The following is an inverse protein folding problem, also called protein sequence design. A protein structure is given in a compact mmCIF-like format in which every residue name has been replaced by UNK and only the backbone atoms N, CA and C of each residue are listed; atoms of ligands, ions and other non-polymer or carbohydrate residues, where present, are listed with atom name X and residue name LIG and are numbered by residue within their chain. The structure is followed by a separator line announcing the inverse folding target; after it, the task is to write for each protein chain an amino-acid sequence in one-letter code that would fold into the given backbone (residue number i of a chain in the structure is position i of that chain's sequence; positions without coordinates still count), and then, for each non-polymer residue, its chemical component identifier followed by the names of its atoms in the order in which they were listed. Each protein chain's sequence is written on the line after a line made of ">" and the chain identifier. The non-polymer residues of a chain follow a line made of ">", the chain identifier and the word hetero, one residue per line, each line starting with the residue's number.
data_IF_874001563118
#
_entry.id   IF_874001563118
#
_cell.length_a   1.000
_cell.length_b   1.000
_cell.length_c   1.000
_cell.angle_alpha   90.00
_cell.angle_beta   90.00
_cell.angle_gamma   90.00
#
_symmetry.space_group_name_H-M   'P 1'
#
loop_
_entity.id
_entity.type
_entity.pdbx_description
1 polymer ?
#
# COMPACT_ATOMS: atom_id res chain seq x y z
N UNK A 1 20.81 -17.61 54.60
CA UNK A 1 21.78 -16.87 53.99
C UNK A 1 21.62 -15.42 54.29
N UNK A 2 22.70 -14.83 55.03
CA UNK A 2 22.60 -13.77 56.12
C UNK A 2 22.87 -12.23 55.56
N UNK A 3 21.97 -11.63 56.06
CA UNK A 3 22.57 -10.32 55.71
C UNK A 3 23.50 -9.99 57.06
N UNK A 4 23.98 -8.94 57.24
CA UNK A 4 25.10 -8.31 57.87
C UNK A 4 24.65 -6.59 58.25
N UNK A 5 24.04 -6.96 59.50
CA UNK A 5 23.22 -5.40 60.22
C UNK A 5 24.37 -5.30 60.74
N UNK A 6 25.57 -3.76 60.41
CA UNK A 6 26.55 -3.34 60.51
C UNK A 6 26.46 -2.46 61.98
N UNK A 7 25.58 -3.24 62.81
CA UNK A 7 25.99 -2.76 64.60
C UNK A 7 26.74 -1.75 64.50
N UNK A 8 27.27 -0.01 65.08
CA UNK A 8 27.85 0.06 65.82
C UNK A 8 27.55 1.34 66.35
N UNK A 9 26.88 0.61 67.80
CA UNK A 9 27.61 0.97 68.91
C UNK A 9 28.08 2.64 69.11
N UNK A 10 27.10 3.46 70.17
CA UNK A 10 27.15 4.11 71.04
C UNK A 10 28.50 4.02 71.41
N UNK A 11 29.35 5.19 71.66
CA UNK A 11 30.05 5.36 73.12
C UNK A 11 29.36 6.16 74.12
N UNK A 12 29.97 5.03 74.97
CA UNK A 12 29.21 5.18 76.50
C UNK A 12 29.83 6.82 77.32
N UNK A 13 29.16 6.82 78.35
CA UNK A 13 29.26 8.34 79.00
C UNK A 13 30.18 7.20 80.32
N UNK A 14 30.96 8.55 80.47
CA UNK A 14 31.54 9.10 81.80
C UNK A 14 32.48 8.02 82.52
N UNK A 15 33.97 8.97 82.53
CA UNK A 15 34.68 8.23 83.65
C UNK A 15 36.06 9.91 83.96
N UNK A 16 35.12 10.50 85.27
CA UNK A 16 36.13 11.41 85.39
C UNK A 16 37.17 10.71 86.19
N UNK A 17 38.43 10.76 85.72
CA UNK A 17 39.38 10.70 86.56
C UNK A 17 41.24 11.47 86.80
N UNK A 18 41.17 12.57 87.87
CA UNK A 18 42.20 13.11 87.88
C UNK A 18 42.94 13.89 87.37
N UNK A 19 42.64 15.43 87.85
CA UNK A 19 43.70 16.08 87.37
C UNK A 19 45.07 16.05 88.36
N UNK A 20 46.13 16.39 87.24
CA UNK A 20 47.33 16.79 88.49
C UNK A 20 47.77 18.06 88.42
N UNK A 21 48.15 17.94 89.64
CA UNK A 21 48.00 19.73 90.75
C UNK A 21 49.43 20.08 90.67
N UNK A 22 49.97 20.02 89.53
CA UNK A 22 50.97 20.57 88.94
C UNK A 22 51.29 21.38 88.25
N UNK A 23 51.59 23.18 88.77
CA UNK A 23 51.61 24.64 87.56
C UNK A 23 50.65 24.98 87.68
N UNK A 24 49.77 25.57 88.55
CA UNK A 24 49.76 26.78 89.21
C UNK A 24 50.49 27.72 88.69
N UNK A 25 50.85 28.46 88.09
CA UNK A 25 51.81 30.04 88.03
C UNK A 25 52.40 30.13 86.94
N UNK A 26 52.61 30.55 85.88
CA UNK A 26 53.16 31.09 84.80
C UNK A 26 52.24 31.98 83.77
N UNK A 27 52.00 33.03 84.18
CA UNK A 27 52.75 34.21 83.57
C UNK A 27 52.45 34.46 82.30
N UNK A 28 51.05 35.45 82.33
CA UNK A 28 50.74 35.98 80.92
C UNK A 28 51.08 35.92 79.48
N UNK A 29 51.18 34.52 79.03
CA UNK A 29 51.11 34.36 77.68
C UNK A 29 49.52 33.29 77.55
N UNK A 30 48.67 34.01 77.59
CA UNK A 30 47.15 32.92 77.19
C UNK A 30 46.96 33.81 76.10
N UNK A 31 47.44 34.68 75.25
CA UNK A 31 47.34 34.87 74.43
C UNK A 31 47.77 34.44 73.21
N UNK A 32 49.28 33.82 73.16
CA UNK A 32 50.18 33.74 72.29
C UNK A 32 49.91 32.42 71.58
N UNK A 33 49.50 31.01 72.21
CA UNK A 33 49.16 30.30 71.46
C UNK A 33 48.00 30.17 71.15
N UNK A 34 46.95 30.47 71.94
CA UNK A 34 45.34 30.15 71.16
C UNK A 34 45.36 31.79 70.04
N UNK A 35 45.94 32.90 69.73
CA UNK A 35 45.94 33.49 68.83
C UNK A 35 46.52 32.51 67.81
N UNK A 36 47.54 32.34 67.61
CA UNK A 36 48.20 31.44 66.93
C UNK A 36 47.30 30.38 66.28
N UNK A 37 46.41 29.49 67.58
CA UNK A 37 45.52 28.77 66.78
C UNK A 37 44.26 29.16 66.37
N UNK A 38 43.63 30.68 66.69
CA UNK A 38 42.72 31.35 66.04
C UNK A 38 43.08 31.64 64.60
N UNK A 39 44.49 31.78 64.30
CA UNK A 39 44.93 32.52 63.30
C UNK A 39 45.23 31.07 62.36
N UNK A 40 45.22 29.66 62.45
CA UNK A 40 45.41 28.54 61.90
C UNK A 40 44.11 28.05 61.72
N UNK A 41 43.05 28.37 62.35
CA UNK A 41 42.05 28.20 62.04
C UNK A 41 41.03 29.27 61.27
N UNK A 42 41.34 30.44 61.29
CA UNK A 42 41.03 31.62 59.97
C UNK A 42 41.50 31.18 58.24
N UNK A 43 42.84 31.01 58.44
CA UNK A 43 43.49 30.44 57.19
C UNK A 43 42.98 29.02 56.97
N UNK A 44 42.50 27.58 57.63
CA UNK A 44 41.43 26.94 57.14
C UNK A 44 40.12 27.62 56.71
N UNK A 45 39.22 28.38 57.19
CA UNK A 45 38.06 28.90 57.24
C UNK A 45 38.13 29.66 55.87
N UNK A 46 39.48 30.20 55.59
CA UNK A 46 39.18 30.73 54.18
C UNK A 46 39.42 29.60 52.75
N UNK A 47 39.94 28.42 52.89
CA UNK A 47 39.88 27.47 52.02
C UNK A 47 38.79 26.68 52.23
N UNK A 48 37.99 26.67 52.86
CA UNK A 48 36.94 26.11 53.26
C UNK A 48 35.41 27.24 52.73
N UNK A 49 35.55 28.11 52.69
CA UNK A 49 35.50 29.34 52.19
C UNK A 49 34.90 29.12 50.65
N UNK A 50 36.01 29.44 50.36
CA UNK A 50 36.35 28.94 48.68
C UNK A 50 35.93 27.91 48.21
N UNK A 51 35.91 26.38 48.84
CA UNK A 51 35.16 25.50 48.45
C UNK A 51 33.78 25.74 48.90
N UNK A 52 32.86 26.55 49.34
CA UNK A 52 31.99 26.43 49.55
C UNK A 52 31.46 27.42 48.58
N UNK A 53 32.11 28.44 48.35
CA UNK A 53 32.34 29.56 46.77
C UNK A 53 31.80 28.60 45.88
N UNK A 54 32.71 27.26 45.52
CA UNK A 54 33.14 26.89 44.39
C UNK A 54 31.75 25.94 44.32
N UNK A 55 31.05 25.31 45.23
CA UNK A 55 30.10 24.63 45.42
C UNK A 55 28.94 25.34 45.22
N UNK A 56 28.20 26.84 45.77
CA UNK A 56 27.77 27.60 45.17
C UNK A 56 27.22 27.57 43.80
N UNK A 57 28.57 27.51 42.56
CA UNK A 57 28.76 28.03 41.64
C UNK A 57 28.10 26.61 40.68
N UNK A 58 28.77 25.61 41.60
CA UNK A 58 28.16 24.02 40.71
C UNK A 58 27.26 23.92 41.09
N UNK A 59 26.09 24.34 42.07
CA UNK A 59 24.29 24.10 41.99
C UNK A 59 24.08 25.31 41.50
N UNK A 60 24.27 26.51 40.90
CA UNK A 60 23.91 27.59 40.62
C UNK A 60 24.20 26.74 38.72
N UNK A 61 25.28 26.41 38.59
CA UNK A 61 25.35 25.62 37.47
C UNK A 61 24.49 24.26 36.73
N UNK A 62 23.87 23.26 37.91
CA UNK A 62 23.14 22.44 38.01
C UNK A 62 22.00 22.94 37.55
N UNK A 63 21.49 24.02 38.38
CA UNK A 63 19.83 24.73 38.13
C UNK A 63 19.76 25.20 36.80
N UNK A 64 20.97 25.73 36.34
CA UNK A 64 20.74 26.32 34.64
C UNK A 64 20.35 24.85 33.67
N UNK A 65 21.47 23.87 34.07
CA UNK A 65 21.25 22.56 33.19
C UNK A 65 19.69 22.03 33.65
N UNK A 66 19.68 21.50 34.54
CA UNK A 66 18.22 21.51 34.90
C UNK A 66 17.00 22.20 34.19
N UNK A 67 16.99 23.34 33.92
CA UNK A 67 16.17 24.55 33.46
C UNK A 67 16.41 24.16 31.68
N UNK A 68 17.68 24.09 30.76
CA UNK A 68 17.83 23.73 29.73
C UNK A 68 17.27 22.41 29.36
N UNK A 69 17.10 21.41 30.49
CA UNK A 69 16.80 19.92 30.06
C UNK A 69 15.64 20.06 30.20
N UNK A 70 14.84 20.79 31.22
CA UNK A 70 13.64 20.84 30.84
C UNK A 70 12.75 21.81 29.74
N UNK A 71 13.52 22.50 29.29
CA UNK A 71 13.28 23.29 28.07
C UNK A 71 12.96 22.40 26.89
N UNK A 72 14.13 21.52 26.52
CA UNK A 72 14.54 20.59 25.78
C UNK A 72 13.36 19.05 25.74
N UNK A 73 13.09 19.42 26.92
CA UNK A 73 11.96 17.67 27.10
C UNK A 73 10.82 18.37 26.78
N UNK A 74 9.89 19.51 26.86
CA UNK A 74 9.37 20.81 26.56
C UNK A 74 9.27 20.37 25.50
N UNK A 75 10.45 20.66 24.02
CA UNK A 75 10.65 20.78 22.56
C UNK A 75 10.32 19.53 21.76
N UNK A 76 11.20 18.22 22.85
CA UNK A 76 10.98 17.28 22.36
C UNK A 76 9.26 16.79 22.59
N UNK A 77 8.52 17.43 23.56
CA UNK A 77 6.89 16.29 23.51
C UNK A 77 6.43 17.12 22.80
N UNK A 78 6.39 18.31 22.17
CA UNK A 78 5.80 18.90 21.32
C UNK A 78 6.07 18.60 19.45
N UNK A 79 7.65 18.36 19.74
CA UNK A 79 7.81 17.31 18.50
C UNK A 79 7.30 16.54 18.73
N UNK A 80 7.29 15.59 19.16
CA UNK A 80 6.71 14.14 19.01
C UNK A 80 5.14 14.24 18.34
N UNK A 81 4.35 15.59 19.47
CA UNK A 81 3.15 15.81 19.66
C UNK A 81 2.76 16.26 18.23
N UNK A 82 3.29 16.97 17.07
CA UNK A 82 3.38 17.06 16.25
C UNK A 82 3.61 16.40 15.19
N UNK A 83 4.56 15.50 15.46
CA UNK A 83 4.72 14.02 14.74
C UNK A 83 4.08 13.06 14.62
N UNK A 84 3.16 12.69 15.96
CA UNK A 84 1.96 11.64 16.02
C UNK A 84 1.14 12.46 14.97
N UNK A 85 0.33 13.95 15.04
CA UNK A 85 -0.31 14.93 14.01
C UNK A 85 -0.09 14.47 12.80
N UNK A 86 1.04 14.87 12.08
CA UNK A 86 1.46 14.51 11.31
C UNK A 86 1.11 13.30 10.41
N UNK A 87 1.59 12.00 10.93
CA UNK A 87 1.61 10.86 10.99
C UNK A 87 -0.08 10.17 10.86
N UNK A 88 -0.91 10.88 11.67
CA UNK A 88 -2.50 10.68 11.87
C UNK A 88 -2.96 11.18 10.59
N UNK A 89 -2.78 12.34 9.57
CA UNK A 89 -3.22 12.78 9.09
C UNK A 89 -2.54 11.92 7.16
N UNK A 90 -1.43 11.62 7.51
CA UNK A 90 -1.07 11.04 6.15
C UNK A 90 -1.42 9.47 6.32
N UNK A 91 -1.95 8.72 7.39
CA UNK A 91 -2.33 7.45 7.31
C UNK A 91 -4.39 7.74 7.35
N UNK A 92 -4.55 9.09 7.41
CA UNK A 92 -5.73 9.34 7.32
C UNK A 92 -5.73 9.48 5.39
N UNK A 93 -4.95 10.41 4.82
CA UNK A 93 -4.48 10.24 3.22
C UNK A 93 -4.41 8.91 2.58
N UNK A 94 -3.58 8.12 3.28
CA UNK A 94 -3.74 6.43 2.74
C UNK A 94 -4.96 5.81 2.86
N UNK A 95 -5.73 5.91 3.77
CA UNK A 95 -6.81 5.11 4.08
C UNK A 95 -7.69 5.24 2.73
N UNK A 96 -8.19 6.83 2.29
CA UNK A 96 -9.22 7.76 1.53
C UNK A 96 -8.41 6.96 0.16
N UNK A 97 -6.75 7.12 0.05
CA UNK A 97 -6.59 6.28 -1.07
C UNK A 97 -6.63 4.98 -1.62
N UNK A 98 -6.70 3.83 -0.15
CA UNK A 98 -7.01 3.10 -0.76
C UNK A 98 -8.74 2.75 -0.85
N UNK A 99 -9.52 3.05 -0.08
CA UNK A 99 -10.85 3.46 -0.33
C UNK A 99 -10.97 4.26 -1.51
N UNK A 100 -10.72 4.50 -2.37
CA UNK A 100 -10.47 5.43 -3.91
C UNK A 100 -10.30 3.84 -5.06
N UNK A 101 -9.10 3.38 -4.65
CA UNK A 101 -8.49 2.48 -5.59
C UNK A 101 -9.35 1.16 -5.48
N UNK A 102 -10.40 0.40 -3.86
CA UNK A 102 -11.10 -0.33 -3.94
C UNK A 102 -12.41 0.11 -4.50
N UNK A 103 -13.04 1.25 -4.97
CA UNK A 103 -13.72 1.57 -5.73
C UNK A 103 -14.05 1.81 -7.44
N UNK A 104 -12.43 1.93 -7.37
CA UNK A 104 -12.05 1.26 -8.73
C UNK A 104 -11.57 0.28 -9.24
N UNK A 105 -11.49 -0.62 -8.19
CA UNK A 105 -11.28 -2.24 -9.10
C UNK A 105 -12.86 -2.82 -8.81
N UNK A 106 -13.64 -2.34 -8.05
CA UNK A 106 -14.83 -2.71 -8.11
C UNK A 106 -16.12 -2.44 -9.68
N UNK A 107 -15.47 -1.16 -10.02
CA UNK A 107 -15.71 -0.47 -11.08
C UNK A 107 -15.05 -1.42 -12.53
N UNK A 108 -13.99 -1.81 -12.48
CA UNK A 108 -12.74 -2.16 -13.44
C UNK A 108 -13.77 -3.58 -13.64
N UNK A 109 -14.30 -4.27 -12.27
CA UNK A 109 -14.88 -5.87 -12.15
C UNK A 109 -16.38 -5.90 -13.05
N UNK A 110 -17.08 -4.84 -12.94
CA UNK A 110 -18.47 -4.63 -13.56
C UNK A 110 -18.08 -4.17 -15.29
N UNK A 111 -17.43 -3.41 -15.23
CA UNK A 111 -17.14 -3.49 -16.84
C UNK A 111 -16.48 -4.91 -17.29
N UNK A 112 -15.75 -5.31 -16.83
CA UNK A 112 -15.01 -6.78 -17.48
C UNK A 112 -16.50 -7.56 -17.61
N UNK A 113 -17.39 -7.66 -16.43
CA UNK A 113 -18.08 -8.56 -16.55
C UNK A 113 -19.41 -8.48 -17.53
N UNK A 114 -19.37 -6.96 -17.85
CA UNK A 114 -20.32 -6.23 -19.05
C UNK A 114 -19.70 -6.97 -20.43
N UNK A 115 -18.32 -6.31 -20.38
CA UNK A 115 -17.70 -6.51 -21.61
C UNK A 115 -17.40 -8.29 -22.37
N UNK A 116 -17.53 -9.12 -21.29
CA UNK A 116 -18.10 -10.32 -21.30
C UNK A 116 -19.29 -10.93 -21.95
N UNK A 117 -20.43 -10.42 -20.69
CA UNK A 117 -21.36 -10.66 -21.81
C UNK A 117 -21.47 -9.98 -23.30
N UNK A 118 -21.07 -8.89 -23.61
CA UNK A 118 -21.02 -8.24 -25.02
C UNK A 118 -20.07 -9.39 -25.65
N UNK A 119 -18.97 -9.92 -25.51
CA UNK A 119 -18.71 -10.76 -26.25
C UNK A 119 -19.45 -12.56 -27.01
N UNK A 120 -19.93 -12.99 -25.46
CA UNK A 120 -20.94 -14.09 -25.58
C UNK A 120 -21.98 -13.84 -26.10
N UNK A 121 -22.75 -12.59 -26.42
CA UNK A 121 -23.69 -12.21 -27.55
C UNK A 121 -23.68 -11.96 -28.96
N UNK A 122 -21.95 -11.59 -29.27
CA UNK A 122 -21.90 -11.53 -30.37
C UNK A 122 -21.49 -12.57 -31.14
N UNK A 123 -20.88 -13.56 -30.47
CA UNK A 123 -20.88 -14.84 -30.62
C UNK A 123 -21.76 -15.76 -30.79
N UNK A 124 -22.66 -15.05 -30.55
CA UNK A 124 -24.00 -16.12 -30.42
C UNK A 124 -25.03 -15.60 -31.46
N UNK A 125 -24.38 -14.12 -32.01
CA UNK A 125 -24.86 -13.53 -33.39
C UNK A 125 -24.12 -14.11 -34.73
N UNK A 126 -22.89 -14.29 -34.41
CA UNK A 126 -21.73 -14.69 -35.68
C UNK A 126 -22.55 -16.49 -35.60
N UNK A 127 -23.20 -17.20 -35.05
CA UNK A 127 -23.26 -18.63 -35.05
C UNK A 127 -24.65 -18.42 -35.92
N UNK A 128 -25.45 -17.29 -35.09
CA UNK A 128 -26.90 -17.59 -36.29
C UNK A 128 -26.61 -16.92 -37.81
N UNK A 129 -25.64 -16.03 -37.99
CA UNK A 129 -25.16 -15.60 -39.24
C UNK A 129 -24.51 -17.07 -39.77
N UNK A 130 -23.96 -17.31 -39.67
CA UNK A 130 -23.00 -18.66 -39.86
C UNK A 130 -24.48 -19.73 -40.34
N UNK A 131 -25.47 -20.29 -39.51
CA UNK A 131 -26.62 -20.96 -39.83
C UNK A 131 -27.45 -20.56 -41.12
N UNK A 132 -27.38 -19.11 -41.10
CA UNK A 132 -28.05 -18.42 -41.80
C UNK A 132 -27.39 -18.31 -43.40
N UNK A 133 -26.12 -18.41 -43.61
CA UNK A 133 -25.42 -18.47 -44.87
C UNK A 133 -25.25 -20.04 -45.34
N UNK A 134 -25.36 -20.87 -44.24
CA UNK A 134 -25.22 -22.70 -44.74
C UNK A 134 -26.98 -22.89 -45.14
N UNK A 135 -28.25 -22.21 -44.82
CA UNK A 135 -29.33 -22.46 -45.41
C UNK A 135 -29.25 -21.48 -46.63
N UNK A 136 -29.03 -20.40 -47.09
CA UNK A 136 -28.72 -19.75 -48.24
C UNK A 136 -27.80 -20.75 -49.29
N UNK A 137 -26.95 -21.17 -48.43
CA UNK A 137 -26.10 -21.69 -49.71
C UNK A 137 -27.10 -23.46 -50.36
N UNK A 138 -27.50 -23.83 -49.15
CA UNK A 138 -28.62 -25.27 -49.48
C UNK A 138 -29.71 -25.22 -50.46
N UNK A 139 -30.38 -23.30 -50.66
CA UNK A 139 -31.18 -23.05 -51.11
C UNK A 139 -30.44 -22.50 -52.70
N UNK A 140 -29.85 -21.89 -53.01
CA UNK A 140 -28.58 -22.06 -54.09
C UNK A 140 -28.90 -22.90 -54.88
N UNK A 141 -27.99 -24.49 -53.87
CA UNK A 141 -27.95 -25.69 -54.72
C UNK A 141 -29.42 -25.95 -55.38
N UNK A 142 -30.17 -26.11 -54.53
CA UNK A 142 -31.70 -26.30 -54.88
C UNK A 142 -32.31 -25.42 -55.97
N UNK A 143 -32.01 -24.02 -56.18
CA UNK A 143 -32.25 -23.45 -57.36
C UNK A 143 -31.06 -23.76 -58.45
N UNK A 144 -29.61 -24.19 -58.26
CA UNK A 144 -29.14 -24.85 -59.00
C UNK A 144 -29.51 -26.22 -60.29
N UNK A 145 -30.53 -27.28 -59.36
CA UNK A 145 -30.94 -28.31 -59.76
C UNK A 145 -31.96 -28.22 -60.05
N UNK A 146 -32.98 -27.01 -60.08
CA UNK A 146 -34.65 -27.07 -60.95
C UNK A 146 -34.31 -26.37 -61.89
N UNK A 147 -32.74 -25.42 -62.16
CA UNK A 147 -32.57 -25.15 -63.36
C UNK A 147 -32.28 -25.81 -64.42
N UNK A 148 -31.21 -26.96 -63.92
CA UNK A 148 -31.10 -27.94 -64.66
C UNK A 148 -32.14 -28.71 -65.37
N UNK A 149 -32.94 -28.80 -64.30
CA UNK A 149 -33.94 -29.28 -64.77
C UNK A 149 -35.08 -29.08 -65.53
N UNK A 150 -35.13 -27.65 -65.76
CA UNK A 150 -36.31 -26.87 -66.82
C UNK A 150 -35.21 -26.81 -68.00
N UNK A 151 -33.84 -26.70 -68.17
CA UNK A 151 -33.03 -27.02 -69.06
C UNK A 151 -33.33 -28.13 -70.14
N UNK A 152 -33.07 -29.39 -69.40
CA UNK A 152 -33.50 -30.58 -69.65
C UNK A 152 -34.99 -30.63 -70.40
N UNK A 153 -35.95 -30.29 -70.17
CA UNK A 153 -37.02 -30.39 -70.50
C UNK A 153 -37.08 -29.21 -71.66
N UNK A 154 -36.85 -28.34 -71.47
CA UNK A 154 -37.09 -27.25 -72.88
C UNK A 154 -35.59 -27.90 -74.04
N UNK A 155 -35.27 -28.63 -73.46
CA UNK A 155 -34.08 -29.62 -75.24
C UNK A 155 -35.15 -30.58 -75.35
N UNK A 156 -35.58 -31.20 -74.62
CA UNK A 156 -36.77 -32.23 -75.01
C UNK A 156 -37.93 -31.87 -75.36
N UNK A 157 -38.35 -30.20 -75.00
CA UNK A 157 -39.08 -29.58 -75.77
C UNK A 157 -38.95 -28.95 -77.45
N UNK A 158 -37.78 -28.70 -77.72
CA UNK A 158 -36.92 -28.36 -78.96
C UNK A 158 -37.04 -29.78 -79.53
N UNK A 159 -36.39 -31.05 -79.18
CA UNK A 159 -36.24 -31.88 -79.91
C UNK A 159 -37.80 -32.12 -80.32
N UNK A 160 -39.26 -32.18 -79.90
CA UNK A 160 -40.38 -32.51 -80.05
C UNK A 160 -40.79 -31.64 -81.23
N UNK A 161 -40.32 -30.45 -81.13
CA UNK A 161 -40.92 -29.00 -82.08
C UNK A 161 -39.83 -29.28 -83.22
N UNK A 162 -39.26 -29.63 -83.38
CA UNK A 162 -37.94 -30.31 -84.55
C UNK A 162 -38.50 -31.24 -85.36
N UNK A 163 -39.10 -32.49 -84.47
CA UNK A 163 -39.74 -33.65 -85.28
C UNK A 163 -41.03 -33.26 -85.62
N UNK A 164 -41.78 -32.34 -84.63
CA UNK A 164 -42.64 -31.98 -85.52
C UNK A 164 -42.76 -31.13 -86.83
N UNK A 165 -42.23 -30.17 -86.77
CA UNK A 165 -41.31 -29.47 -87.97
C UNK A 165 -41.00 -30.34 -89.04
N UNK A 166 -40.53 -31.27 -88.99
CA UNK A 166 -40.44 -32.11 -90.33
C UNK A 166 -41.14 -33.34 -90.41
N UNK A 167 -42.36 -33.64 -89.58
CA UNK A 167 -43.68 -34.55 -89.99
C UNK A 167 -44.65 -32.96 -90.82
N UNK A 168 -44.53 -31.91 -90.76
CA UNK A 168 -45.54 -31.44 -91.29
C UNK A 168 -44.66 -31.35 -92.48
N UNK A 169 -43.55 -30.87 -92.34
CA UNK A 169 -42.99 -30.34 -93.77
C UNK A 169 -42.86 -31.81 -94.99
N UNK A 170 -42.64 -33.21 -94.12
CA UNK A 170 -43.94 -34.06 -94.77
C UNK A 170 -45.28 -34.45 -95.60
N UNK A 171 -45.98 -34.12 -95.00
CA UNK A 171 -47.35 -33.54 -94.84
C UNK A 171 -47.46 -32.78 -95.96
N UNK A 172 -46.87 -31.55 -95.94
CA UNK A 172 -46.82 -30.24 -96.86
C UNK A 172 -46.41 -30.41 -98.57
N UNK A 173 -45.04 -31.78 -98.32
CA UNK A 173 -45.09 -31.90 -99.92
C UNK A 173 -45.13 -33.53 -100.14
N UNK A 174 -46.49 -33.60 -100.53
CA UNK A 174 -46.88 -35.69 -100.65
C UNK A 174 -46.24 -35.75 -101.94
N UNK A 175 -46.21 -34.66 -102.92
CA UNK A 175 -45.60 -34.83 -104.34
C UNK A 175 -44.31 -36.03 -104.45
N UNK A 176 -43.17 -35.57 -103.33
CA UNK A 176 -42.19 -35.99 -103.64
C UNK A 176 -41.98 -37.60 -102.75
N UNK A 177 -43.18 -38.19 -102.19
CA UNK A 177 -43.34 -39.56 -101.78
C UNK A 177 -44.17 -40.37 -102.59
N UNK A 178 -45.35 -39.33 -102.94
CA UNK A 178 -46.10 -39.65 -104.11
C UNK A 178 -45.08 -40.31 -105.50
N UNK A 179 -44.48 -39.72 -106.07
CA UNK A 179 -43.70 -39.65 -107.38
C UNK A 179 -42.54 -39.76 -107.14
N UNK A 180 -42.04 -40.91 -106.00
CA UNK A 180 -40.59 -40.65 -105.72
C UNK A 180 -39.34 -40.93 -106.90
N UNK A 181 -40.08 -41.04 -108.44
CA UNK A 181 -39.33 -41.37 -109.53
C UNK A 181 -39.51 -40.75 -110.55
N UNK A 182 -40.04 -39.23 -110.75
CA UNK A 182 -40.52 -38.03 -111.75
C UNK A 182 -39.44 -37.08 -111.63
N UNK A 183 -38.41 -37.40 -111.73
CA UNK A 183 -37.04 -36.63 -112.46
C UNK A 183 -36.29 -36.90 -113.35
#
# INVERSE_FOLDING_TARGET
>A
MSEPDHNHTAPDSASLKTIPSKMLSIGAIAGGGMALFMFSMGLNMHQMTGAVIQMSLDVTSMAEDMRDMRTRMSTMARSMEEGQAAMSEDFKQVRIGMQSMSGNMDNMSKDMHQLNRNIGSMSGRINGMSENIEEMSGAIIGMSSDINQMNGSMSTMNQNMGRMAYDINQFSEPEKLMMPFMR
#
